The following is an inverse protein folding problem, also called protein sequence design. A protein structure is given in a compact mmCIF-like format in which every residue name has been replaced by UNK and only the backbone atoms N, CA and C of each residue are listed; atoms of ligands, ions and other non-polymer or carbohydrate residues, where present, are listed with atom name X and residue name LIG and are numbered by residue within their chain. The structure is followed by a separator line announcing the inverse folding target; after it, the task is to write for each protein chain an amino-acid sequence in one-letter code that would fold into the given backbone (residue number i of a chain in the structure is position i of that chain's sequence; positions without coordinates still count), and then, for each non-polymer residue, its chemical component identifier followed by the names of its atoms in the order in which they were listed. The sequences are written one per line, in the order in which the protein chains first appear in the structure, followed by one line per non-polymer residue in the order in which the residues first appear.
data_IF_075274942547
#
_entry.id   IF_075274942547
#
_cell.length_a   1.000
_cell.length_b   1.000
_cell.length_c   1.000
_cell.angle_alpha   90.00
_cell.angle_beta   90.00
_cell.angle_gamma   90.00
#
_symmetry.space_group_name_H-M   'P 1'
#
loop_
_entity.id
_entity.type
_entity.pdbx_description
1 polymer ?
#
# COMPACT_ATOMS: atom_id res chain seq x y z
N UNK A 1 -19.95 15.51 32.21
CA UNK A 1 -19.84 15.98 30.80
C UNK A 1 -18.69 15.60 30.42
N UNK A 2 -18.45 14.41 29.40
CA UNK A 2 -17.42 14.13 29.03
C UNK A 2 -16.57 14.46 27.95
N UNK A 3 -15.73 15.02 27.83
CA UNK A 3 -15.29 15.98 26.33
C UNK A 3 -15.62 14.84 25.25
N UNK A 4 -16.13 14.87 24.32
CA UNK A 4 -16.23 14.18 22.92
C UNK A 4 -15.06 14.19 22.72
N UNK A 5 -13.63 13.27 22.79
CA UNK A 5 -12.73 13.00 22.24
C UNK A 5 -12.60 12.92 20.90
N UNK A 6 -12.62 13.51 20.08
CA UNK A 6 -12.79 13.84 18.38
C UNK A 6 -11.97 13.03 17.80
N UNK A 7 -11.98 11.83 16.96
CA UNK A 7 -11.01 11.19 16.57
C UNK A 7 -10.28 11.84 15.72
N UNK A 8 -8.54 11.34 15.91
CA UNK A 8 -7.85 12.42 14.71
C UNK A 8 -7.35 12.24 13.33
N UNK A 9 -7.87 11.05 13.30
CA UNK A 9 -7.75 10.17 12.15
C UNK A 9 -9.07 9.44 12.38
N UNK A 10 -9.25 9.01 10.76
CA UNK A 10 -10.52 8.40 10.03
C UNK A 10 -10.85 7.17 10.61
N UNK A 11 -11.47 6.71 11.44
CA UNK A 11 -11.75 5.38 12.01
C UNK A 11 -11.78 3.99 11.09
N UNK A 12 -12.73 4.67 10.10
CA UNK A 12 -13.15 3.81 9.35
C UNK A 12 -11.84 3.10 8.24
N UNK A 13 -11.09 4.08 8.13
CA UNK A 13 -10.30 3.23 7.25
C UNK A 13 -9.04 2.42 8.28
N UNK A 14 -8.80 2.96 9.73
CA UNK A 14 -8.41 2.02 11.14
C UNK A 14 -8.78 1.04 11.23
N UNK A 15 -10.44 0.89 11.12
CA UNK A 15 -10.89 -0.56 10.91
C UNK A 15 -10.26 -1.65 10.70
N UNK A 16 -9.48 -1.70 9.14
CA UNK A 16 -8.97 -2.93 8.70
C UNK A 16 -7.82 -3.31 9.47
N UNK A 17 -7.06 -2.13 10.40
CA UNK A 17 -6.10 -2.93 11.31
C UNK A 17 -6.82 -3.30 12.16
N UNK A 18 -8.20 -3.50 12.90
CA UNK A 18 -8.53 -4.15 13.78
C UNK A 18 -9.04 -5.43 13.38
N UNK A 19 -9.46 -5.60 12.08
CA UNK A 19 -10.48 -6.67 11.32
C UNK A 19 -9.01 -7.60 11.33
N UNK A 20 -7.88 -7.27 11.10
CA UNK A 20 -6.59 -7.90 10.67
C UNK A 20 -6.08 -8.68 11.35
N UNK A 21 -5.98 -7.77 12.45
CA UNK A 21 -5.29 -8.14 14.08
C UNK A 21 -6.56 -9.32 14.36
N UNK A 22 -8.02 -8.87 14.59
CA UNK A 22 -8.77 -10.14 15.01
C UNK A 22 -8.37 -11.80 14.29
N UNK A 23 -8.87 -11.28 12.98
CA UNK A 23 -8.52 -12.45 11.95
C UNK A 23 -7.26 -13.06 12.63
N UNK A 24 -6.18 -12.41 12.56
CA UNK A 24 -5.15 -13.06 13.03
C UNK A 24 -4.89 -13.35 14.39
N UNK A 25 -5.96 -13.46 15.48
CA UNK A 25 -6.72 -13.80 16.48
C UNK A 25 -5.66 -13.34 17.63
N UNK A 26 -4.97 -12.07 17.63
CA UNK A 26 -3.80 -11.33 18.21
C UNK A 26 -5.03 -10.01 18.99
N UNK A 27 -4.21 -10.57 20.55
CA UNK A 27 -5.17 -9.53 21.28
C UNK A 27 -3.93 -7.83 21.49
N UNK A 28 -4.63 -6.83 21.86
CA UNK A 28 -4.31 -5.51 22.00
C UNK A 28 -3.11 -5.56 23.12
N UNK A 29 -3.12 -6.98 23.63
CA UNK A 29 -2.28 -6.65 24.88
C UNK A 29 -0.70 -7.52 23.95
N UNK A 30 -1.26 -8.81 23.30
CA UNK A 30 0.09 -9.17 22.57
C UNK A 30 0.73 -8.24 21.58
N UNK A 31 -0.23 -7.52 20.80
CA UNK A 31 0.37 -6.29 19.85
C UNK A 31 1.18 -5.42 20.48
N UNK A 32 0.79 -4.96 21.80
CA UNK A 32 1.80 -4.03 22.26
C UNK A 32 3.06 -4.67 23.33
N UNK A 33 3.13 -5.80 23.44
CA UNK A 33 4.01 -6.69 23.90
C UNK A 33 4.79 -7.05 22.60
N UNK A 34 4.56 -6.66 21.52
CA UNK A 34 5.50 -7.06 19.94
C UNK A 34 5.87 -5.65 20.11
N UNK A 35 5.41 -4.84 20.06
CA UNK A 35 5.82 -3.05 20.02
C UNK A 35 6.79 -3.14 21.23
N UNK A 36 6.89 -3.85 22.33
CA UNK A 36 7.48 -3.56 23.83
C UNK A 36 7.34 -2.45 24.37
N UNK A 37 5.50 -2.24 24.27
CA UNK A 37 4.95 -1.60 24.87
C UNK A 37 4.40 -2.08 26.35
N UNK A 38 4.38 -1.23 27.47
CA UNK A 38 3.82 -1.80 29.00
C UNK A 38 2.07 -1.77 28.95
N UNK A 39 1.99 -0.28 28.04
CA UNK A 39 0.69 -0.03 27.94
C UNK A 39 -0.31 -0.71 26.85
N UNK A 40 -0.80 -1.28 26.85
CA UNK A 40 -2.05 -1.98 25.99
C UNK A 40 -2.92 -0.86 25.43
N UNK A 41 -3.45 0.06 25.90
CA UNK A 41 -4.01 1.81 25.77
C UNK A 41 -3.65 2.26 24.52
N UNK A 42 -2.03 1.78 24.28
CA UNK A 42 -1.38 2.74 23.00
C UNK A 42 -1.61 2.08 21.94
N UNK A 43 -2.58 0.51 21.63
CA UNK A 43 -2.73 -0.14 20.82
C UNK A 43 -4.27 0.19 20.48
N UNK A 44 -5.24 0.43 21.67
CA UNK A 44 -6.54 0.83 21.38
C UNK A 44 -6.70 2.07 20.81
N UNK A 45 -6.13 2.94 21.29
CA UNK A 45 -5.67 4.30 20.69
C UNK A 45 -4.98 4.51 19.34
N UNK A 46 -4.37 3.63 18.81
CA UNK A 46 -3.91 3.72 17.81
C UNK A 46 -5.29 3.02 16.44
N UNK A 47 -5.43 1.85 16.89
CA UNK A 47 -6.87 1.33 16.59
C UNK A 47 -8.44 2.70 16.31
N UNK A 48 -8.06 2.82 17.10
CA UNK A 48 -9.44 4.23 17.10
C UNK A 48 -9.02 5.71 16.63
N UNK A 49 -8.14 5.72 16.52
CA UNK A 49 -7.60 6.59 15.68
C UNK A 49 -7.31 7.91 16.63
N UNK A 50 -7.25 8.00 18.18
CA UNK A 50 -7.26 8.97 18.80
C UNK A 50 -5.25 9.10 19.13
N UNK A 51 -4.19 8.72 18.47
CA UNK A 51 -3.15 9.05 18.31
C UNK A 51 -2.50 7.66 17.11
N UNK A 52 -0.94 8.13 17.08
CA UNK A 52 -0.85 7.57 16.20
C UNK A 52 0.58 6.67 16.46
N UNK A 53 1.15 5.71 15.57
CA UNK A 53 2.64 5.50 16.30
C UNK A 53 3.41 6.57 15.91
N UNK A 54 4.71 6.35 16.81
CA UNK A 54 5.75 7.36 16.92
C UNK A 54 6.52 6.94 15.33
N UNK A 55 7.22 7.76 14.44
CA UNK A 55 7.90 6.95 13.08
C UNK A 55 9.03 6.28 13.48
N UNK A 56 9.51 5.84 14.40
CA UNK A 56 10.75 4.65 14.82
C UNK A 56 9.88 3.98 14.67
N UNK A 57 8.78 3.15 15.69
CA UNK A 57 8.15 2.28 14.84
C UNK A 57 7.78 1.66 13.61
N UNK A 58 8.22 2.35 12.48
CA UNK A 58 7.92 1.97 11.61
C UNK A 58 8.33 0.87 10.31
N UNK A 59 9.94 0.32 11.17
CA UNK A 59 10.54 -0.93 10.81
C UNK A 59 9.57 -1.78 11.51
N UNK A 60 8.84 -1.79 13.17
CA UNK A 60 8.98 -2.73 13.79
C UNK A 60 7.07 -2.66 12.78
N UNK A 61 6.20 -1.82 12.41
CA UNK A 61 5.10 -2.51 11.92
C UNK A 61 5.12 -2.89 10.22
N UNK A 62 6.24 -2.77 9.53
CA UNK A 62 6.01 -3.47 8.37
C UNK A 62 5.95 -5.39 9.03
N UNK A 63 7.87 -5.82 10.32
CA UNK A 63 7.45 -6.49 10.61
C UNK A 63 6.14 -7.48 11.57
N UNK A 64 5.25 -6.28 11.80
CA UNK A 64 3.89 -6.57 12.49
C UNK A 64 2.62 -7.08 11.49
N UNK A 65 2.77 -6.37 10.30
CA UNK A 65 1.84 -6.46 9.40
C UNK A 65 2.26 -7.75 8.57
N UNK A 66 2.81 -8.48 8.16
CA UNK A 66 3.88 -9.14 7.25
C UNK A 66 3.89 -10.52 8.05
N UNK A 67 4.14 -10.54 9.59
CA UNK A 67 4.23 -11.71 10.34
C UNK A 67 3.63 -11.95 11.13
N UNK A 68 2.44 -10.91 11.86
CA UNK A 68 1.85 -10.99 13.05
C UNK A 68 0.55 -11.10 12.82
N UNK A 69 0.29 -10.07 11.62
CA UNK A 69 -0.91 -10.05 10.99
C UNK A 69 -0.95 -11.22 9.91
N UNK A 70 -0.18 -11.91 9.21
CA UNK A 70 -0.39 -12.94 8.41
C UNK A 70 -0.13 -12.31 6.66
N UNK A 71 0.03 -11.05 6.40
CA UNK A 71 0.12 -10.35 5.35
C UNK A 71 1.44 -10.88 4.57
N UNK A 72 1.98 -11.98 4.93
CA UNK A 72 3.23 -12.52 4.12
C UNK A 72 3.09 -12.83 2.98
N UNK A 73 1.86 -13.80 2.73
CA UNK A 73 1.63 -14.57 1.20
C UNK A 73 0.25 -13.75 0.71
N UNK A 74 0.08 -12.23 1.32
CA UNK A 74 -0.76 -11.07 0.62
C UNK A 74 -0.23 -10.18 0.43
N UNK A 75 0.56 -9.62 -0.47
CA UNK A 75 1.14 -8.79 -1.45
C UNK A 75 0.08 -7.58 -0.99
N UNK A 76 -0.72 -8.05 -2.02
CA UNK A 76 -1.64 -6.67 -2.29
C UNK A 76 -2.14 -6.03 -0.81
N UNK A 77 -2.83 -6.92 0.03
CA UNK A 77 -3.42 -6.46 1.00
C UNK A 77 -2.28 -5.82 1.90
N UNK A 78 -1.28 -6.33 2.12
CA UNK A 78 -0.48 -5.77 2.84
C UNK A 78 -0.06 -4.10 2.07
N UNK A 79 -0.13 -4.10 1.12
CA UNK A 79 0.17 -2.88 -0.09
C UNK A 79 -1.01 -1.85 0.79
N UNK A 80 -2.07 -2.28 0.16
CA UNK A 80 -3.68 -1.53 0.51
C UNK A 80 -3.24 -0.93 1.78
N UNK A 81 -3.33 -2.11 2.97
CA UNK A 81 -3.47 -1.45 4.59
C UNK A 81 -2.20 0.00 4.65
N UNK A 82 -0.83 -0.47 4.29
CA UNK A 82 0.01 0.48 4.37
C UNK A 82 -0.05 1.90 3.90
N UNK A 83 -0.67 1.78 2.45
CA UNK A 83 -1.15 3.55 2.22
C UNK A 83 -2.68 3.80 2.20
N UNK A 84 -3.62 3.05 2.85
CA UNK A 84 -4.63 3.82 3.44
C UNK A 84 -4.23 4.08 4.58
N UNK A 85 -3.81 3.23 5.84
CA UNK A 85 -3.39 3.52 7.19
C UNK A 85 -2.19 4.43 7.20
N UNK A 86 -1.30 3.80 7.11
CA UNK A 86 -0.15 4.29 7.26
C UNK A 86 0.32 5.60 7.10
N UNK A 87 0.24 5.62 4.92
CA UNK A 87 0.33 6.62 4.54
C UNK A 87 -0.61 7.82 4.86
N UNK A 88 -2.03 7.42 4.29
CA UNK A 88 -2.72 8.51 4.50
C UNK A 88 -3.27 9.16 5.83
N UNK A 89 -3.39 7.97 6.26
CA UNK A 89 -4.28 8.48 8.17
C UNK A 89 -2.82 8.73 8.99
N UNK A 90 -1.80 7.81 8.77
CA UNK A 90 -0.69 8.22 9.85
C UNK A 90 0.58 9.27 9.30
N UNK A 91 0.07 9.43 7.94
CA UNK A 91 0.98 10.82 7.20
C UNK A 91 2.71 10.22 7.58
N UNK A 92 2.80 8.57 7.07
CA UNK A 92 4.09 8.15 7.22
C UNK A 92 4.27 8.18 5.29
N UNK A 93 5.76 8.33 5.45
CA UNK A 93 6.20 7.97 3.89
C UNK A 93 5.60 6.67 3.28
N UNK A 94 5.86 7.07 1.69
CA UNK A 94 5.31 5.55 0.78
C UNK A 94 6.72 4.23 1.23
N UNK A 95 6.70 3.30 1.04
CA UNK A 95 7.28 2.24 1.08
C UNK A 95 8.77 2.59 0.48
N UNK A 96 10.07 2.25 0.66
CA UNK A 96 10.79 2.35 -0.23
C UNK A 96 10.69 0.79 -0.70
N UNK A 97 11.65 0.44 -1.98
CA UNK A 97 12.29 -0.40 -2.58
C UNK A 97 12.43 -1.43 -1.47
N UNK A 98 13.85 -1.02 -0.40
CA UNK A 98 14.62 -1.65 0.22
C UNK A 98 13.57 -2.54 1.20
N UNK A 99 12.48 -1.41 1.89
CA UNK A 99 11.79 -1.70 2.96
C UNK A 99 10.98 -2.98 2.13
N UNK A 100 10.24 -2.75 1.25
CA UNK A 100 9.77 -3.74 0.50
C UNK A 100 10.30 -5.12 -0.15
N UNK A 101 11.61 -5.19 -0.34
CA UNK A 101 12.56 -6.13 -0.53
C UNK A 101 12.70 -6.86 0.51
N UNK A 102 12.68 -6.17 1.50
CA UNK A 102 13.26 -6.84 2.82
C UNK A 102 11.98 -7.48 3.50
N UNK A 103 10.25 -6.92 3.31
CA UNK A 103 9.40 -7.24 4.00
C UNK A 103 8.73 -8.94 3.00
N UNK A 104 9.06 -8.77 1.89
CA UNK A 104 8.61 -9.49 0.85
C UNK A 104 9.77 -10.45 -0.26
N UNK A 105 10.71 -11.08 0.53
CA UNK A 105 12.05 -11.35 -0.32
C UNK A 105 11.96 -12.28 -1.50
N UNK A 106 11.94 -11.43 -2.91
CA UNK A 106 10.96 -12.44 -4.18
C UNK A 106 10.18 -11.29 -4.92
N UNK A 107 9.55 -10.75 -4.20
CA UNK A 107 8.93 -9.72 -4.77
C UNK A 107 10.26 -8.08 -5.33
N UNK A 108 10.49 -8.47 -6.18
CA UNK A 108 11.43 -7.44 -7.31
C UNK A 108 10.26 -7.05 -7.62
N UNK A 109 10.04 -5.75 -6.52
CA UNK A 109 8.71 -4.21 -7.40
C UNK A 109 10.27 -4.52 -8.07
N UNK A 110 9.79 -4.49 -9.92
CA UNK A 110 10.65 -3.61 -10.87
C UNK A 110 10.18 -2.09 -11.12
N UNK A 111 10.54 -1.65 -10.54
CA UNK A 111 9.90 -0.18 -10.95
C UNK A 111 10.86 0.16 -11.59
N UNK A 112 10.69 -0.31 -12.73
CA UNK A 112 11.55 0.14 -14.13
C UNK A 112 10.77 1.75 -14.20
N UNK A 113 11.75 2.42 -14.39
CA UNK A 113 11.22 3.96 -15.07
C UNK A 113 11.03 3.70 -16.20
N UNK A 114 9.48 4.18 -17.01
CA UNK A 114 9.67 3.48 -18.12
C UNK A 114 10.36 4.66 -19.03
N UNK A 115 11.40 4.03 -20.12
CA UNK A 115 12.14 4.57 -20.87
C UNK A 115 10.93 6.25 -21.69
N UNK A 116 12.19 7.25 -22.25
CA UNK A 116 11.62 8.19 -23.11
C UNK A 116 10.33 7.79 -24.12
N UNK A 117 10.83 6.77 -24.89
CA UNK A 117 10.37 6.35 -26.18
C UNK A 117 8.54 5.39 -25.40
N UNK A 118 8.83 4.58 -24.19
CA UNK A 118 7.62 4.44 -23.81
C UNK A 118 6.94 5.35 -23.22
N UNK A 119 7.17 6.21 -22.91
CA UNK A 119 6.51 7.56 -21.96
C UNK A 119 5.49 8.04 -23.35
N UNK A 120 6.56 8.63 -24.35
CA UNK A 120 5.94 9.13 -25.83
C UNK A 120 4.95 8.29 -26.29
N UNK A 121 4.95 6.47 -26.38
CA UNK A 121 3.98 5.70 -26.65
C UNK A 121 2.56 5.61 -25.78
N UNK A 122 2.98 5.88 -24.67
CA UNK A 122 1.71 6.18 -23.57
C UNK A 122 1.14 6.90 -24.04
N UNK A 123 1.93 8.35 -23.93
CA UNK A 123 1.07 9.50 -24.41
C UNK A 123 0.05 9.69 -25.69
N UNK A 124 0.67 8.98 -26.55
CA UNK A 124 0.33 8.51 -28.29
C UNK A 124 -1.33 7.96 -28.03
N UNK A 125 -0.85 6.99 -27.14
CA UNK A 125 -2.20 5.96 -27.06
C UNK A 125 -3.52 6.58 -26.12
N UNK A 126 -2.60 7.51 -24.64
CA UNK A 126 -3.49 7.78 -24.11
C UNK A 126 -4.26 9.17 -24.88
N UNK A 127 -3.84 10.15 -26.22
CA UNK A 127 -4.44 10.70 -26.55
C UNK A 127 -5.24 10.26 -28.08
N UNK A 128 -5.64 9.53 -27.65
CA UNK A 128 -6.34 8.52 -29.14
C UNK A 128 -7.02 7.95 -28.39
N UNK A 129 -7.91 8.39 -27.29
CA UNK A 129 -9.08 7.82 -26.48
C UNK A 129 -8.62 6.23 -26.23
N UNK A 130 -7.38 5.39 -25.84
CA UNK A 130 -7.50 4.21 -25.73
C UNK A 130 -7.84 4.06 -24.17
N UNK A 131 -8.44 2.58 -24.24
CA UNK A 131 -9.17 2.19 -23.15
C UNK A 131 -7.99 1.31 -22.15
N UNK A 132 -8.40 0.75 -21.21
CA UNK A 132 -7.31 0.30 -20.01
C UNK A 132 -6.32 -1.21 -20.76
N UNK A 133 -7.11 -1.53 -20.99
CA UNK A 133 -7.17 -2.95 -21.73
C UNK A 133 -6.05 -2.33 -22.64
N UNK A 134 -5.76 -1.63 -23.50
CA UNK A 134 -4.84 -1.46 -24.67
C UNK A 134 -3.74 -0.39 -24.23
N UNK A 135 -3.92 0.03 -22.96
CA UNK A 135 -2.54 1.01 -21.96
C UNK A 135 -2.07 -0.13 -21.41
N UNK A 136 -2.78 -1.07 -20.59
CA UNK A 136 -2.03 -2.44 -20.02
C UNK A 136 -1.35 -3.66 -21.06
N UNK A 137 -1.70 -3.69 -22.58
CA UNK A 137 -0.78 -4.70 -23.37
C UNK A 137 0.42 -3.86 -23.51
N UNK A 138 0.17 -2.80 -23.68
CA UNK A 138 1.68 -2.11 -23.82
C UNK A 138 2.75 -2.38 -22.89
N UNK A 139 2.21 -2.74 -21.52
CA UNK A 139 3.16 -2.83 -20.41
C UNK A 139 3.36 -4.55 -19.98
N UNK A 140 2.33 -5.21 -19.96
CA UNK A 140 2.33 -6.33 -19.96
C UNK A 140 3.20 -7.10 -21.22
N UNK A 141 3.16 -6.78 -22.41
CA UNK A 141 4.20 -7.16 -23.63
C UNK A 141 5.89 -6.94 -22.94
N UNK A 142 6.17 -6.60 -21.93
CA UNK A 142 7.37 -6.59 -22.20
C UNK A 142 8.03 -7.60 -20.32
N UNK A 143 6.99 -7.90 -19.66
CA UNK A 143 7.11 -8.62 -18.92
C UNK A 143 6.72 -10.26 -19.05
N UNK A 144 7.55 -10.97 -18.94
CA UNK A 144 7.49 -12.97 -19.18
C UNK A 144 5.82 -12.83 -18.81
N UNK A 145 5.04 -13.53 -19.77
CA UNK A 145 3.87 -14.19 -19.46
C UNK A 145 3.56 -14.96 -18.24
N UNK A 146 4.39 -15.05 -17.56
CA UNK A 146 4.13 -15.73 -16.12
C UNK A 146 4.00 -14.51 -14.85
N UNK A 147 4.20 -13.07 -15.57
CA UNK A 147 4.32 -12.10 -14.72
C UNK A 147 2.84 -10.94 -15.09
N UNK A 148 2.18 -10.95 -13.96
CA UNK A 148 0.55 -10.25 -13.46
C UNK A 148 0.99 -8.77 -13.59
N UNK A 149 1.18 -7.70 -14.67
CA UNK A 149 1.11 -6.14 -14.31
C UNK A 149 0.21 -5.64 -13.70
N UNK A 150 0.20 -5.17 -12.25
CA UNK A 150 -1.80 -4.84 -11.67
C UNK A 150 -0.86 -3.21 -11.78
N UNK A 151 -2.26 -2.71 -12.35
CA UNK A 151 -1.87 -1.29 -12.31
C UNK A 151 -1.68 -0.85 -10.72
N UNK A 152 -1.52 0.06 -9.59
CA UNK A 152 -2.41 0.47 -8.66
C UNK A 152 -3.27 1.95 -9.38
N UNK A 153 -4.26 1.61 -9.58
CA UNK A 153 -4.76 3.04 -9.22
C UNK A 153 -5.94 2.78 -8.84
N UNK A 154 -5.80 4.25 -8.05
CA UNK A 154 -6.65 4.31 -6.34
C UNK A 154 -8.60 4.41 -7.44
N UNK A 155 -9.37 3.46 -6.76
CA UNK A 155 -10.49 3.51 -6.51
C UNK A 155 -11.33 4.68 -7.39
N UNK A 156 -11.65 5.42 -8.45
CA UNK A 156 -12.00 6.42 -9.28
C UNK A 156 -11.05 7.30 -9.50
N UNK A 157 -9.73 7.13 -9.82
CA UNK A 157 -8.40 8.29 -10.43
C UNK A 157 -8.38 7.66 -11.60
N UNK A 158 -8.89 7.61 -12.75
CA UNK A 158 -8.95 7.07 -14.26
C UNK A 158 -7.65 7.50 -14.53
N UNK A 159 -6.55 7.06 -15.63
CA UNK A 159 -5.95 7.31 -16.49
C UNK A 159 -6.00 9.33 -17.15
N UNK A 160 -7.28 9.46 -17.14
CA UNK A 160 -7.82 10.13 -17.78
C UNK A 160 -8.03 11.29 -17.12
N UNK A 161 -8.40 11.08 -15.87
CA UNK A 161 -8.55 12.39 -15.06
C UNK A 161 -7.40 13.14 -14.16
N UNK A 162 -6.56 12.02 -14.35
CA UNK A 162 -5.21 12.77 -14.27
C UNK A 162 -4.51 13.45 -15.14
N UNK A 163 -4.51 13.01 -16.50
CA UNK A 163 -4.50 13.91 -17.80
C UNK A 163 -5.04 15.58 -17.76
N UNK A 164 -6.44 15.07 -17.26
CA UNK A 164 -6.97 16.08 -17.44
C UNK A 164 -6.65 17.46 -15.92
N UNK A 165 -6.44 16.77 -15.28
CA UNK A 165 -5.67 18.04 -14.16
C UNK A 165 -4.20 17.97 -14.22
N UNK A 166 -3.54 18.00 -15.05
CA UNK A 166 -2.27 18.41 -15.56
C UNK A 166 -1.23 17.58 -14.50
N UNK A 167 -1.57 16.48 -14.25
CA UNK A 167 -0.15 15.83 -13.10
C UNK A 167 0.18 14.98 -14.63
N UNK A 168 1.73 15.59 -14.68
CA UNK A 168 2.53 14.48 -15.52
C UNK A 168 2.84 13.14 -15.10
N UNK A 169 3.26 12.30 -15.79
CA UNK A 169 3.18 11.12 -15.40
C UNK A 169 4.45 10.38 -14.80
N UNK A 170 5.05 11.50 -14.19
CA UNK A 170 6.40 11.07 -13.64
C UNK A 170 6.80 9.87 -12.27
N UNK A 171 5.45 9.56 -12.05
CA UNK A 171 5.18 8.38 -10.79
C UNK A 171 4.28 7.05 -11.17
N UNK A 172 4.33 6.69 -12.20
CA UNK A 172 3.74 5.38 -12.82
C UNK A 172 4.38 4.30 -12.40
N UNK A 173 4.30 3.82 -11.30
CA UNK A 173 5.66 2.64 -10.78
C UNK A 173 4.48 0.94 -11.25
N UNK A 174 5.01 0.60 -12.33
CA UNK A 174 5.14 -0.74 -12.26
C UNK A 174 5.21 -1.54 -11.17
N UNK A 175 4.31 -2.38 -11.06
CA UNK A 175 4.36 -3.45 -9.54
C UNK A 175 4.08 -4.96 -10.79
N UNK A 176 5.16 -5.92 -10.68
CA UNK A 176 5.36 -7.21 -11.33
C UNK A 176 5.55 -7.81 -10.45
N UNK A 177 4.16 -8.79 -10.44
CA UNK A 177 4.14 -10.22 -9.34
C UNK A 177 4.01 -11.16 -10.23
N UNK A 178 5.47 -12.38 -9.85
CA UNK A 178 5.82 -13.47 -10.23
C UNK A 178 4.61 -15.07 -10.23
N UNK A 179 4.14 -15.32 -10.65
CA UNK A 179 3.13 -16.34 -10.85
C UNK A 179 3.48 -17.38 -9.92
N UNK A 180 4.92 -17.92 -9.67
CA UNK A 180 4.90 -18.77 -8.17
C UNK A 180 4.82 -18.52 -7.11
N UNK A 181 3.97 -17.91 -6.70
CA UNK A 181 3.60 -17.51 -5.49
C UNK A 181 1.72 -17.40 -4.92
N UNK A 182 1.26 -17.92 -5.56
CA UNK A 182 -0.40 -18.77 -5.58
C UNK A 182 -0.24 -19.89 -4.71
#
# INVERSE_FOLDING_TARGET
MSAYNKPKFDPQKLDILIELRQKAKVSQGQAAEFFKMSDYGSIANWESGRSKPWGRRRPDFIIYLVDKLGLRHDYQQFLNVWNAVMVEEWLWEPLTDSELQHAFPGHNATTQPFSPAQLTQLEAIAGQGADLAQLASLVIGQTDPATKVIWAIAPGDTPAKRLANGITFHSLYLIAIPDSLQ
#
